data_IF_599354290129
#
_entry.id   IF_599354290129
#
_cell.length_a   1.000
_cell.length_b   1.000
_cell.length_c   1.000
_cell.angle_alpha   90.00
_cell.angle_beta   90.00
_cell.angle_gamma   90.00
#
_symmetry.space_group_name_H-M   'P 1'
#
loop_
_entity.id
_entity.type
_entity.pdbx_description
1 polymer ?
#
# COMPACT_ATOMS: atom_id res chain seq x y z
N UNK A 1 -7.21 -13.60 3.90
CA UNK A 1 -6.79 -12.18 3.08
C UNK A 1 -7.75 -12.44 1.83
N UNK A 2 -8.33 -10.63 2.15
CA UNK A 2 -9.47 -10.87 0.86
C UNK A 2 -9.17 -11.09 -1.02
N UNK A 3 -10.07 -11.25 -1.56
CA UNK A 3 -9.62 -11.60 -2.74
C UNK A 3 -9.68 -9.84 -3.81
N UNK A 4 -9.36 -9.38 -3.40
CA UNK A 4 -9.66 -8.03 -4.15
C UNK A 4 -8.43 -7.60 -5.14
N UNK A 5 -8.85 -6.33 -5.62
CA UNK A 5 -7.30 -6.03 -6.65
C UNK A 5 -7.35 -4.38 -6.31
N UNK A 6 -6.59 -4.27 -6.33
CA UNK A 6 -5.78 -2.64 -6.18
C UNK A 6 -5.16 -2.47 -7.60
N UNK A 7 -5.37 -1.01 -7.86
CA UNK A 7 -5.63 -0.05 -9.30
C UNK A 7 -4.66 0.85 -9.04
N UNK A 8 -3.41 1.17 -8.94
CA UNK A 8 -2.96 2.30 -9.23
C UNK A 8 -3.00 3.35 -10.47
N UNK A 9 -4.24 3.15 -10.78
CA UNK A 9 -4.49 4.38 -12.04
C UNK A 9 -5.47 5.32 -11.49
N UNK A 10 -4.68 6.32 -10.96
CA UNK A 10 -4.89 7.87 -10.75
C UNK A 10 -4.23 8.72 -10.95
N UNK A 11 -4.38 9.78 -10.60
CA UNK A 11 -3.33 11.16 -10.33
C UNK A 11 -2.80 11.48 -9.02
N UNK A 12 -2.15 10.25 -8.37
CA UNK A 12 -1.37 10.29 -7.26
C UNK A 12 -0.27 10.75 -7.39
N UNK A 13 -0.18 11.48 -6.55
CA UNK A 13 1.40 12.69 -6.02
C UNK A 13 1.47 12.14 -4.69
N UNK A 14 2.99 12.20 -4.83
CA UNK A 14 3.93 11.52 -3.32
C UNK A 14 4.56 12.63 -3.27
N UNK A 15 4.78 13.04 -1.57
CA UNK A 15 5.44 14.00 -1.59
C UNK A 15 6.17 12.83 -0.59
N UNK A 16 7.73 13.98 0.15
CA UNK A 16 8.62 13.40 1.48
C UNK A 16 8.27 14.43 2.53
N UNK A 17 7.69 14.18 3.78
CA UNK A 17 7.47 14.82 4.63
C UNK A 17 9.01 14.97 5.90
N UNK A 18 9.42 13.67 6.07
CA UNK A 18 10.35 13.29 6.99
C UNK A 18 11.28 12.11 6.37
N UNK A 19 12.28 12.11 7.31
CA UNK A 19 13.25 10.66 6.40
C UNK A 19 12.33 9.43 6.81
N UNK A 20 10.84 9.29 7.48
CA UNK A 20 10.43 8.10 7.38
C UNK A 20 9.13 8.24 7.39
N UNK A 21 8.81 9.51 6.55
CA UNK A 21 7.09 9.53 6.61
C UNK A 21 6.79 10.24 5.02
N UNK A 22 6.19 9.41 4.10
CA UNK A 22 5.93 10.14 3.01
C UNK A 22 3.91 10.71 2.87
N UNK A 23 3.63 11.45 2.36
CA UNK A 23 2.35 11.71 1.70
C UNK A 23 2.13 11.36 0.26
N UNK A 24 0.57 10.57 0.28
CA UNK A 24 0.33 10.20 -1.05
C UNK A 24 -1.06 11.13 -1.59
N UNK A 25 -1.13 11.92 -2.57
CA UNK A 25 -2.38 12.88 -2.83
C UNK A 25 -3.04 12.53 -3.99
N UNK A 26 -4.15 11.88 -3.90
CA UNK A 26 -5.53 11.57 -4.84
C UNK A 26 -5.72 13.09 -5.47
N UNK A 27 -5.12 13.44 -6.60
CA UNK A 27 -5.54 15.02 -7.17
C UNK A 27 -6.81 14.83 -7.68
N UNK A 28 -7.38 13.93 -7.49
CA UNK A 28 -9.36 13.57 -7.72
C UNK A 28 -9.75 13.93 -7.18
N UNK A 29 -9.90 12.94 -5.84
CA UNK A 29 -10.76 13.03 -4.16
C UNK A 29 -10.17 14.12 -3.94
N UNK A 30 -8.56 14.66 -3.69
CA UNK A 30 -8.08 15.61 -2.94
C UNK A 30 -7.99 14.96 -1.45
N UNK A 31 -7.54 13.61 -1.67
CA UNK A 31 -7.22 13.04 -0.24
C UNK A 31 -6.09 12.93 -0.25
N UNK A 32 -5.43 12.64 0.95
CA UNK A 32 -4.18 12.06 1.47
C UNK A 32 -4.36 11.05 2.27
N UNK A 33 -3.60 10.16 2.23
CA UNK A 33 -2.45 9.35 3.58
C UNK A 33 -1.13 9.38 3.90
N UNK A 34 -0.90 8.89 4.71
CA UNK A 34 0.38 9.45 5.81
C UNK A 34 1.27 7.89 4.74
N UNK A 35 2.08 7.24 5.07
CA UNK A 35 2.69 5.98 4.68
C UNK A 35 3.96 6.22 5.74
N UNK A 36 3.94 5.10 6.64
CA UNK A 36 5.17 4.73 7.44
C UNK A 36 5.84 3.80 6.27
N UNK A 37 7.12 3.13 6.84
CA UNK A 37 8.09 2.63 6.16
C UNK A 37 7.54 1.24 5.09
N UNK A 38 6.14 1.08 5.50
CA UNK A 38 5.74 -0.67 5.37
C UNK A 38 5.15 -0.23 4.21
N UNK A 39 4.05 0.76 4.51
CA UNK A 39 3.01 1.36 3.25
C UNK A 39 4.06 2.24 2.58
N UNK A 40 4.55 2.56 2.61
CA UNK A 40 5.48 2.98 1.57
C UNK A 40 6.33 1.75 0.62
N UNK A 41 6.62 0.84 1.04
CA UNK A 41 7.27 -0.25 0.24
C UNK A 41 5.96 -0.88 -0.42
N UNK A 42 4.58 -1.19 0.44
CA UNK A 42 3.39 -1.62 -0.97
C UNK A 42 2.84 -0.93 -1.06
N UNK A 43 3.13 0.42 -1.25
CA UNK A 43 2.79 1.78 -2.16
C UNK A 43 3.75 1.24 -3.30
N UNK A 44 4.76 1.56 -3.39
CA UNK A 44 6.26 1.24 -4.49
C UNK A 44 5.69 -0.31 -5.24
N UNK A 45 5.54 -1.01 -4.70
CA UNK A 45 5.33 -2.63 -5.11
C UNK A 45 3.64 -2.47 -6.03
N UNK A 46 2.79 -1.63 -5.50
CA UNK A 46 1.32 -1.76 -6.41
C UNK A 46 1.95 -0.72 -7.51
N UNK A 47 2.55 0.36 -7.03
CA UNK A 47 2.76 1.61 -8.11
C UNK A 47 3.55 1.17 -9.60
N UNK A 48 4.01 0.00 -9.14
CA UNK A 48 4.90 -0.46 -10.55
C UNK A 48 4.36 -1.68 -11.08
N UNK A 49 3.92 -2.18 -10.17
CA UNK A 49 2.91 -3.40 -10.87
C UNK A 49 1.50 -2.58 -11.65
N UNK A 50 1.03 -1.20 -11.49
CA UNK A 50 -0.10 -1.17 -11.92
C UNK A 50 -1.49 -1.50 -11.27
N UNK A 51 -1.70 -2.88 -11.45
CA UNK A 51 -2.67 -3.66 -10.54
C UNK A 51 -2.16 -4.92 -9.88
N UNK A 52 -2.46 -5.53 -9.12
CA UNK A 52 -2.01 -5.79 -8.13
C UNK A 52 -3.40 -6.98 -7.51
N UNK A 53 -3.49 -8.00 -7.38
CA UNK A 53 -4.51 -8.57 -6.06
C UNK A 53 -3.84 -8.78 -4.43
N UNK A 54 -4.51 -8.31 -3.44
CA UNK A 54 -4.31 -8.04 -1.87
C UNK A 54 -3.88 -9.33 -1.75
N UNK A 55 -3.79 -10.22 -2.45
CA UNK A 55 -2.60 -11.62 -1.79
C UNK A 55 -1.51 -11.64 -2.45
N UNK A 56 -1.50 -10.91 -3.27
CA UNK A 56 0.14 -10.91 -3.92
C UNK A 56 0.76 -9.88 -3.40
N UNK A 57 -0.24 -9.07 -2.51
CA UNK A 57 0.72 -8.01 -1.61
C UNK A 57 1.43 -9.14 0.15
N UNK A 58 0.50 -9.63 0.25
CA UNK A 58 0.54 -10.31 1.57
C UNK A 58 1.90 -11.78 1.00
N UNK A 59 1.91 -12.16 0.10
CA UNK A 59 3.24 -13.07 -0.59
C UNK A 59 4.57 -11.54 -0.49
N UNK A 60 4.06 -10.96 -0.90
CA UNK A 60 5.11 -9.79 -0.78
C UNK A 60 5.51 -9.52 0.32
N UNK A 61 5.31 -9.01 1.00
CA UNK A 61 4.86 -9.01 2.92
C UNK A 61 5.70 -10.32 3.94
N UNK A 62 5.19 -11.53 2.85
CA UNK A 62 6.53 -12.89 3.56
C UNK A 62 7.63 -12.80 2.95
N UNK A 63 7.60 -12.41 2.02
CA UNK A 63 9.11 -12.20 1.01
C UNK A 63 9.94 -11.56 1.72
N UNK A 64 9.22 -9.99 1.84
CA UNK A 64 10.08 -9.04 2.02
C UNK A 64 10.83 -8.85 3.39
N UNK A 65 9.80 -9.07 4.67
CA UNK A 65 9.88 -9.35 5.83
C UNK A 65 10.35 -11.08 6.34
N UNK A 66 9.99 -11.83 6.10
CA UNK A 66 10.25 -12.99 6.32
C UNK A 66 9.52 -13.54 7.68
N UNK A 67 8.07 -12.97 7.34
CA UNK A 67 7.19 -12.91 8.41
C UNK A 67 6.16 -14.05 8.03
N UNK A 68 5.41 -14.80 9.31
CA UNK A 68 4.42 -15.33 8.99
C UNK A 68 2.95 -15.56 8.87
N UNK A 69 1.79 -15.98 8.83
CA UNK A 69 0.73 -15.67 7.51
C UNK A 69 -0.21 -14.66 9.39
N UNK A 70 0.41 -15.09 10.46
CA UNK A 70 -0.39 -14.26 11.11
C UNK A 70 -0.22 -12.90 11.74
N UNK A 71 1.13 -12.70 11.43
CA UNK A 71 1.70 -11.45 11.70
C UNK A 71 1.47 -10.59 9.85
N UNK A 72 1.00 -11.50 8.92
CA UNK A 72 1.02 -10.53 7.28
C UNK A 72 -0.97 -10.60 7.14
N UNK A 73 -1.50 -10.79 8.26
CA UNK A 73 -3.00 -10.43 8.35
C UNK A 73 -3.44 -9.06 8.86
N UNK A 74 -1.83 -9.30 10.09
CA UNK A 74 -1.94 -7.85 11.15
C UNK A 74 -1.49 -6.73 10.11
N UNK A 75 -0.37 -6.94 9.34
CA UNK A 75 0.06 -5.99 8.56
C UNK A 75 -0.70 -5.32 7.46
N UNK A 76 -1.39 -6.19 6.83
CA UNK A 76 -2.53 -6.18 5.36
C UNK A 76 -3.77 -5.40 6.31
N UNK A 77 -4.28 -5.70 7.67
CA UNK A 77 -5.35 -4.97 8.47
C UNK A 77 -4.58 -3.64 8.32
N UNK A 78 -3.20 -3.37 9.07
CA UNK A 78 -2.59 -2.05 9.06
C UNK A 78 -3.23 -0.90 7.51
N UNK A 79 -2.69 -1.48 6.78
CA UNK A 79 -2.63 -1.37 5.48
C UNK A 79 -3.92 -1.13 4.88
N UNK A 80 -5.34 -1.74 6.00
CA UNK A 80 -6.98 -1.21 4.87
C UNK A 80 -6.96 0.33 4.45
N UNK A 81 -6.29 1.77 5.34
CA UNK A 81 -6.43 2.82 4.42
C UNK A 81 -5.72 3.22 3.41
N UNK A 82 -4.52 2.29 2.70
CA UNK A 82 -3.85 2.45 2.06
C UNK A 82 -4.64 1.36 0.71
N UNK A 83 -5.21 0.53 0.87
CA UNK A 83 -5.75 -0.49 0.12
C UNK A 83 -7.22 0.41 -0.19
N UNK A 84 -7.80 1.16 0.75
CA UNK A 84 -9.20 1.76 0.37
C UNK A 84 -8.76 3.22 -0.42
N UNK A 85 -7.68 3.48 -0.72
CA UNK A 85 -7.17 4.85 -1.05
C UNK A 85 -6.68 4.26 -3.07
N UNK A 86 -6.77 3.13 -2.96
CA UNK A 86 -6.34 2.59 -4.22
C UNK A 86 -7.99 2.01 -4.91
N UNK A 87 -8.96 1.48 -4.15
CA UNK A 87 -10.19 0.95 -4.70
C UNK A 87 -11.38 2.21 -5.06
#
# INVERSE_FOLDING_TARGET
>A
MKNEKLIAVYPIRLAKISDAEYVLFNTRTFENIYLNDVSFKVWNYINKKKEVLVEEIGKYIISEYGVNDKTVNQICDDLESLFDFFM
#
